data_IF_874193066135
#
_entry.id   IF_874193066135
#
_cell.length_a   1.000
_cell.length_b   1.000
_cell.length_c   1.000
_cell.angle_alpha   90.00
_cell.angle_beta   90.00
_cell.angle_gamma   90.00
#
_symmetry.space_group_name_H-M   'P 1'
#
loop_
_entity.id
_entity.type
_entity.pdbx_description
1 polymer ?
#
# COMPACT_ATOMS: atom_id res chain seq x y z
N UNK A 1 16.97 -20.95 -0.58
CA UNK A 1 17.28 -20.30 -2.13
C UNK A 1 17.46 -19.09 -1.65
N UNK A 2 18.58 -18.33 -1.97
CA UNK A 2 19.52 -17.38 -1.55
C UNK A 2 19.20 -16.14 -2.47
N UNK A 3 18.98 -15.01 -2.42
CA UNK A 3 19.41 -14.08 -3.15
C UNK A 3 21.01 -14.23 -4.44
N UNK A 4 21.13 -13.98 -5.48
CA UNK A 4 22.40 -13.67 -5.97
C UNK A 4 22.32 -12.60 -6.15
N UNK A 5 23.61 -11.51 -5.19
CA UNK A 5 23.80 -10.67 -5.42
C UNK A 5 22.43 -9.35 -5.22
N UNK A 6 22.32 -8.34 -5.84
CA UNK A 6 21.39 -7.11 -5.77
C UNK A 6 20.37 -7.29 -6.95
N UNK A 7 19.83 -7.81 -7.58
CA UNK A 7 18.89 -8.02 -8.69
C UNK A 7 17.91 -7.00 -8.37
N UNK A 8 17.24 -6.38 -9.84
CA UNK A 8 16.59 -5.30 -9.60
C UNK A 8 14.98 -5.57 -8.87
N UNK A 9 14.42 -6.93 -8.59
CA UNK A 9 13.84 -7.73 -8.24
C UNK A 9 14.05 -7.31 -6.26
N UNK A 10 15.22 -7.59 -5.87
CA UNK A 10 15.75 -7.08 -4.38
C UNK A 10 15.51 -6.19 -4.25
N UNK A 11 16.30 -4.99 -5.07
CA UNK A 11 16.23 -3.38 -5.03
C UNK A 11 15.01 -3.48 -5.00
N UNK A 12 13.55 -3.52 -5.43
CA UNK A 12 12.07 -3.09 -5.38
C UNK A 12 11.56 -3.50 -4.37
N UNK A 13 11.68 -4.43 -3.69
CA UNK A 13 11.27 -5.53 -2.26
C UNK A 13 11.41 -4.64 -1.52
N UNK A 14 13.13 -4.01 -1.53
CA UNK A 14 13.49 -3.72 -0.46
C UNK A 14 13.10 -1.60 -0.01
N UNK A 15 12.86 -1.24 -1.84
CA UNK A 15 11.57 -0.15 -1.91
C UNK A 15 10.33 -0.39 -1.29
N UNK A 16 9.64 -1.53 -1.36
CA UNK A 16 8.29 -1.91 -0.96
C UNK A 16 8.64 -1.76 1.01
N UNK A 17 9.45 -2.07 1.49
CA UNK A 17 9.55 -2.55 2.98
C UNK A 17 9.83 -0.76 3.21
N UNK A 18 10.96 0.44 2.78
CA UNK A 18 10.78 1.45 3.18
C UNK A 18 9.33 2.12 2.78
N UNK A 19 8.62 1.89 1.35
CA UNK A 19 7.58 3.06 1.24
C UNK A 19 6.75 2.16 2.33
N UNK A 20 6.50 1.15 2.14
CA UNK A 20 5.46 0.56 3.46
C UNK A 20 5.38 1.45 4.97
N UNK A 21 7.03 0.98 5.63
CA UNK A 21 7.13 2.04 6.56
C UNK A 21 6.21 3.53 6.74
N UNK A 22 6.81 3.97 5.91
CA UNK A 22 6.44 5.42 5.21
C UNK A 22 4.52 5.74 5.42
N UNK A 23 4.41 4.54 4.37
CA UNK A 23 2.75 5.07 4.29
C UNK A 23 2.37 4.64 5.54
N UNK A 24 2.72 3.36 6.20
CA UNK A 24 2.19 3.02 7.51
C UNK A 24 2.00 3.89 8.59
N UNK A 25 2.94 4.92 8.70
CA UNK A 25 3.23 5.49 9.87
C UNK A 25 1.84 7.02 9.22
N UNK A 26 1.99 7.28 7.82
CA UNK A 26 1.63 8.67 7.51
C UNK A 26 -0.10 7.97 7.39
N UNK A 27 -0.90 6.89 6.86
CA UNK A 27 -2.17 6.20 7.01
C UNK A 27 -2.03 6.17 8.28
N UNK A 28 -1.45 5.49 9.63
CA UNK A 28 -2.06 5.71 10.50
C UNK A 28 -1.99 7.27 11.26
N UNK A 29 -1.40 8.01 11.14
CA UNK A 29 -1.64 9.31 11.30
C UNK A 29 -2.84 9.92 10.96
N UNK A 30 -3.12 10.06 9.94
CA UNK A 30 -4.30 10.46 9.01
C UNK A 30 -5.84 10.10 9.61
N UNK A 31 -5.85 8.48 9.84
CA UNK A 31 -6.84 7.94 10.43
C UNK A 31 -7.04 8.11 12.11
N UNK A 32 -5.91 8.38 12.62
CA UNK A 32 -5.88 8.68 14.21
C UNK A 32 -6.31 10.16 14.04
N UNK A 33 -5.86 11.05 12.67
CA UNK A 33 -6.51 12.21 12.96
C UNK A 33 -8.25 12.37 13.01
N UNK A 34 -8.63 10.97 12.39
CA UNK A 34 -9.85 10.93 12.05
C UNK A 34 -10.76 9.92 12.77
N UNK A 35 -9.86 9.77 14.18
CA UNK A 35 -10.29 9.07 15.70
C UNK A 35 -10.77 7.37 15.08
N UNK A 36 -10.18 7.20 14.25
CA UNK A 36 -10.96 5.68 13.81
C UNK A 36 -12.16 5.44 13.72
N UNK A 37 -13.38 6.12 13.31
CA UNK A 37 -14.32 6.37 13.64
C UNK A 37 -15.23 5.37 12.44
N UNK A 38 -14.60 4.82 11.59
CA UNK A 38 -14.84 3.51 10.89
C UNK A 38 -13.62 2.63 10.58
N UNK A 39 -14.86 0.93 11.01
CA UNK A 39 -13.85 0.02 11.63
C UNK A 39 -12.86 -0.44 10.16
N UNK A 40 -13.41 -0.34 8.84
CA UNK A 40 -12.83 0.06 7.79
C UNK A 40 -11.38 0.82 7.69
N UNK A 41 -11.09 1.66 8.54
CA UNK A 41 -9.70 2.52 8.40
C UNK A 41 -8.80 1.69 9.41
N UNK A 42 -9.58 0.99 9.83
CA UNK A 42 -7.88 -0.81 9.95
C UNK A 42 -7.08 -1.16 9.26
N UNK A 43 -8.28 -1.49 8.15
CA UNK A 43 -7.91 -2.40 7.07
C UNK A 43 -6.52 -1.86 6.35
N UNK A 44 -6.41 -0.14 5.77
CA UNK A 44 -5.10 0.42 5.21
C UNK A 44 -3.98 0.03 6.64
N UNK A 45 -4.35 0.22 7.63
CA UNK A 45 -3.49 0.64 8.75
C UNK A 45 -2.84 -0.42 9.49
N UNK A 46 -3.40 -1.53 9.01
CA UNK A 46 -2.81 -3.23 9.76
C UNK A 46 -2.21 -3.71 8.72
N UNK A 47 -2.27 -3.53 7.02
CA UNK A 47 -1.60 -4.31 6.28
C UNK A 47 -0.46 -3.78 5.92
N UNK A 48 -0.36 -2.22 5.56
CA UNK A 48 0.74 -1.20 5.80
C UNK A 48 1.77 -2.27 6.09
N UNK A 49 2.29 -2.37 7.52
CA UNK A 49 3.13 -2.55 8.77
C UNK A 49 3.03 -4.25 7.85
N UNK A 50 2.16 -4.85 7.46
CA UNK A 50 2.46 -6.34 7.19
C UNK A 50 3.08 -6.66 6.11
N UNK A 51 2.72 -5.97 4.83
CA UNK A 51 3.36 -5.75 3.89
C UNK A 51 5.00 -5.49 4.07
N UNK A 52 5.35 -4.27 4.93
CA UNK A 52 6.70 -3.98 4.77
C UNK A 52 7.12 -4.84 5.57
N UNK A 53 7.06 -5.95 6.54
CA UNK A 53 7.27 -7.02 7.31
C UNK A 53 8.11 -7.74 6.03
N UNK A 54 6.91 -8.85 5.57
CA UNK A 54 6.93 -9.62 4.39
C UNK A 54 7.92 -9.18 3.24
N UNK A 55 7.76 -8.01 2.85
CA UNK A 55 8.93 -7.10 2.22
C UNK A 55 10.47 -7.27 2.05
N UNK A 56 10.34 -6.92 3.91
CA UNK A 56 11.98 -7.22 4.49
C UNK A 56 12.77 -8.51 4.50
N UNK A 57 11.57 -9.40 4.88
CA UNK A 57 11.72 -10.52 4.89
C UNK A 57 12.04 -11.02 3.96
N UNK A 58 11.42 -10.71 2.40
CA UNK A 58 12.02 -11.23 1.46
C UNK A 58 13.41 -10.72 0.86
N UNK A 59 13.64 -9.32 0.81
CA UNK A 59 15.12 -8.99 0.38
C UNK A 59 16.00 -9.63 1.62
N UNK A 60 15.15 -10.19 2.97
CA UNK A 60 16.61 -10.86 3.48
C UNK A 60 16.43 -12.81 2.42
N UNK A 61 15.96 -13.21 2.12
CA UNK A 61 15.36 -14.53 2.17
C UNK A 61 14.73 -14.51 1.49
N UNK A 62 14.77 -15.38 -0.30
CA UNK A 62 14.16 -15.52 -1.28
C UNK A 62 13.69 -17.14 -0.90
N UNK A 63 12.26 -16.89 -0.53
CA UNK A 63 11.72 -18.60 -0.13
C UNK A 63 10.41 -17.92 -1.14
N UNK A 64 9.69 -19.01 -1.57
CA UNK A 64 9.20 -19.10 -2.39
C UNK A 64 7.54 -18.95 -1.90
N UNK A 65 7.56 -19.11 -0.34
CA UNK A 65 6.40 -19.25 0.33
C UNK A 65 6.18 -17.45 0.72
N UNK A 66 7.20 -16.57 0.97
CA UNK A 66 7.23 -15.45 0.82
C UNK A 66 6.69 -14.76 -0.17
N UNK A 67 7.06 -14.66 -1.21
CA UNK A 67 6.97 -14.65 -2.47
C UNK A 67 4.95 -14.86 -2.63
N UNK A 68 4.48 -15.98 -2.40
CA UNK A 68 3.36 -16.11 -2.24
C UNK A 68 2.37 -15.00 -0.79
N UNK A 69 2.91 -15.16 -0.14
CA UNK A 69 2.50 -14.22 0.76
C UNK A 69 2.33 -12.85 0.37
N UNK A 70 3.16 -12.50 0.15
CA UNK A 70 3.92 -11.13 -0.25
C UNK A 70 2.77 -10.70 -1.90
N UNK A 71 2.36 -11.49 -2.43
CA UNK A 71 1.87 -11.57 -3.89
C UNK A 71 0.54 -11.65 -3.34
N UNK A 72 -0.50 -12.29 -2.07
CA UNK A 72 -1.59 -12.21 -2.11
C UNK A 72 -1.68 -10.74 -1.18
N UNK A 73 -0.63 -10.73 -0.39
CA UNK A 73 -0.95 -9.05 0.54
C UNK A 73 -0.65 -7.86 -0.22
N UNK A 74 -0.55 -8.07 -1.77
CA UNK A 74 -0.07 -7.26 -2.44
C UNK A 74 -1.51 -6.62 -3.45
N UNK A 75 -2.36 -7.95 -3.58
CA UNK A 75 -3.93 -7.95 -4.02
C UNK A 75 -4.56 -7.64 -3.21
N UNK A 76 -4.28 -7.71 -1.77
CA UNK A 76 -5.19 -6.89 -1.14
C UNK A 76 -5.18 -5.58 -0.96
N UNK A 77 -3.75 -5.06 -0.82
CA UNK A 77 -3.74 -3.71 -0.27
C UNK A 77 -4.39 -3.06 -1.82
N UNK A 78 -4.22 -3.45 -3.06
CA UNK A 78 -4.84 -2.82 -3.98
C UNK A 78 -6.07 -2.76 -4.23
N UNK A 79 -6.54 -3.83 -4.01
CA UNK A 79 -8.14 -3.54 -3.73
C UNK A 79 -8.38 -2.34 -2.08
N UNK A 80 -8.08 -2.52 -1.08
CA UNK A 80 -8.29 -1.71 -0.51
C UNK A 80 -7.62 -0.10 -0.84
N UNK A 81 -7.00 -0.22 -1.37
CA UNK A 81 -6.37 1.16 -1.90
C UNK A 81 -7.13 1.66 -3.14
N UNK A 82 -8.58 0.87 -3.79
CA UNK A 82 -8.98 1.53 -4.77
C UNK A 82 -10.28 1.81 -3.80
N UNK A 83 -10.88 0.47 -3.11
CA UNK A 83 -12.14 0.96 -1.98
C UNK A 83 -11.79 2.00 -1.56
N UNK A 84 -10.80 2.47 -0.58
CA UNK A 84 -10.36 3.59 0.30
C UNK A 84 -10.74 4.77 -0.66
N UNK A 85 -9.76 4.90 -1.70
CA UNK A 85 -9.81 5.93 -2.76
C UNK A 85 -11.44 6.58 -3.27
N UNK A 86 -12.12 5.11 -3.20
CA UNK A 86 -13.28 5.83 -3.41
C UNK A 86 -14.40 6.47 -2.14
N UNK A 87 -14.01 5.80 -1.04
CA UNK A 87 -14.36 6.20 0.66
C UNK A 87 -14.12 7.47 0.47
N UNK A 88 -12.79 7.67 -0.03
CA UNK A 88 -12.11 9.67 0.86
C UNK A 88 -12.70 10.43 -0.03
N UNK A 89 -12.77 9.83 -1.89
CA UNK A 89 -13.32 11.14 -2.85
C UNK A 89 -15.11 11.45 -2.16
N UNK A 90 -15.54 10.57 -1.86
CA UNK A 90 -17.17 10.52 -0.84
C UNK A 90 -17.09 11.58 0.24
N UNK A 91 -15.77 10.96 1.00
CA UNK A 91 -15.79 12.05 2.10
C UNK A 91 -15.56 13.42 2.08
N UNK A 92 -14.68 13.40 1.17
CA UNK A 92 -14.70 15.01 0.52
C UNK A 92 -15.80 15.84 -0.35
N UNK A 93 -17.20 14.87 -0.67
CA UNK A 93 -17.64 15.39 -1.35
C UNK A 93 -18.88 15.46 -0.56
N UNK A 94 -19.38 14.74 0.56
CA UNK A 94 -19.97 15.33 1.72
C UNK A 94 -20.07 16.48 2.83
N UNK A 95 -18.99 17.26 2.30
CA UNK A 95 -19.02 18.24 2.82
C UNK A 95 -18.99 19.48 2.24
N UNK A 96 -19.89 20.62 3.13
CA UNK A 96 -20.21 21.45 2.75
C UNK A 96 -19.52 22.29 1.62
N UNK A 97 -19.51 22.58 0.41
CA UNK A 97 -19.02 23.01 -0.92
C UNK A 97 -18.29 21.88 -1.31
N UNK A 98 -18.67 20.54 -1.51
CA UNK A 98 -18.11 19.06 -2.08
C UNK A 98 -16.85 19.09 -2.55
N UNK A 99 -16.71 18.78 -3.63
CA UNK A 99 -15.28 19.00 -4.42
C UNK A 99 -14.20 20.19 -4.50
N UNK A 100 -14.49 20.86 -3.43
CA UNK A 100 -14.18 22.22 -3.67
C UNK A 100 -12.10 22.07 -2.91
N UNK A 101 -11.90 23.06 -3.84
CA UNK A 101 -9.82 22.68 -2.92
C UNK A 101 -9.75 22.59 -1.87
N UNK A 102 -10.56 23.88 -0.97
CA UNK A 102 -10.10 23.59 0.35
C UNK A 102 -10.93 22.81 1.21
N UNK A 103 -11.49 21.57 0.65
CA UNK A 103 -12.48 20.40 1.35
C UNK A 103 -11.35 19.07 0.55
N UNK A 104 -10.89 19.26 -0.60
CA UNK A 104 -9.81 18.29 -1.25
C UNK A 104 -8.38 18.68 -0.21
N UNK A 105 -8.01 19.15 -0.08
CA UNK A 105 -7.04 19.80 0.78
C UNK A 105 -6.70 20.09 2.30
N UNK A 106 -8.03 20.05 2.91
CA UNK A 106 -8.07 19.68 4.04
C UNK A 106 -9.19 18.28 4.74
N UNK A 107 -9.60 17.87 3.57
CA UNK A 107 -10.23 16.33 3.69
C UNK A 107 -9.38 15.17 4.21
N UNK A 108 -10.17 14.20 3.91
CA UNK A 108 -9.65 12.75 3.80
C UNK A 108 -8.70 13.03 2.43
N UNK A 109 -7.19 12.33 2.24
CA UNK A 109 -6.58 12.67 1.39
C UNK A 109 -6.64 12.06 0.69
N UNK A 110 -7.29 12.14 -0.57
CA UNK A 110 -7.63 11.33 -2.17
C UNK A 110 -6.78 10.53 -2.60
N UNK A 111 -5.43 11.19 -2.64
CA UNK A 111 -4.29 10.84 -3.54
C UNK A 111 -3.54 9.17 -2.80
N UNK A 112 -3.83 9.43 -1.28
CA UNK A 112 -2.83 8.68 -0.26
C UNK A 112 -3.73 7.12 -0.89
N UNK A 113 -4.49 6.98 -0.81
CA UNK A 113 -5.33 5.60 -1.46
C UNK A 113 -4.37 5.20 -2.71
N UNK A 114 -4.26 6.13 -3.32
CA UNK A 114 -3.81 5.26 -5.08
C UNK A 114 -2.63 5.50 -4.67
N UNK A 115 -1.78 5.82 -3.96
CA UNK A 115 -0.27 5.14 -3.50
C UNK A 115 0.03 4.21 -3.08
N UNK A 116 -1.11 3.54 -2.63
CA UNK A 116 -0.98 1.78 -2.23
C UNK A 116 -1.51 1.05 -3.48
N UNK A 117 -2.59 1.74 -4.25
CA UNK A 117 -2.65 0.74 -5.36
C UNK A 117 -1.50 0.76 -6.51
N UNK A 118 -0.43 2.16 -6.49
CA UNK A 118 0.64 1.93 -7.26
C UNK A 118 1.42 1.14 -6.61
N UNK A 119 2.09 1.51 -5.51
CA UNK A 119 2.87 0.20 -5.11
C UNK A 119 2.61 -1.40 -4.54
N UNK A 120 0.94 -1.39 -4.87
CA UNK A 120 0.56 -2.82 -4.90
C UNK A 120 0.81 -3.37 -6.80
N UNK A 121 0.71 -2.84 -7.92
CA UNK A 121 0.44 -2.99 -8.66
C UNK A 121 2.26 -2.99 -8.52
N UNK A 122 3.15 -1.68 -8.86
CA UNK A 122 4.78 -2.30 -8.72
C UNK A 122 5.13 -3.84 -8.11
N UNK A 123 4.65 -3.98 -7.03
CA UNK A 123 5.07 -5.06 -6.44
C UNK A 123 4.45 -6.44 -7.17
N UNK A 124 3.29 -7.14 -7.33
CA UNK A 124 3.32 -8.29 -8.18
C UNK A 124 4.13 -7.37 -9.83
N UNK A 125 4.12 -6.57 -10.30
CA UNK A 125 4.68 -6.52 -11.50
C UNK A 125 5.80 -7.11 -11.17
N UNK A 126 6.77 -6.70 -10.61
CA UNK A 126 8.27 -7.15 -9.97
C UNK A 126 8.24 -9.02 -9.84
N UNK A 127 7.40 -9.10 -9.10
CA UNK A 127 6.58 -10.14 -8.72
C UNK A 127 6.97 -11.71 -10.06
N UNK A 128 5.82 -11.01 -10.87
CA UNK A 128 5.71 -12.10 -11.98
C UNK A 128 5.77 -11.59 -13.54
N UNK A 129 7.61 -10.31 -13.21
CA UNK A 129 7.68 -9.48 -14.41
C UNK A 129 8.12 -11.29 -15.64
N UNK A 130 9.10 -11.66 -14.93
CA UNK A 130 9.90 -13.23 -15.45
C UNK A 130 8.70 -14.11 -15.98
N UNK A 131 7.25 -14.35 -15.62
CA UNK A 131 6.63 -15.02 -16.25
C UNK A 131 5.53 -13.90 -17.40
N UNK A 132 5.86 -12.42 -17.43
CA UNK A 132 4.97 -11.80 -18.49
C UNK A 132 6.22 -11.24 -19.87
N UNK A 133 7.16 -11.64 -19.44
CA UNK A 133 7.88 -11.12 -21.32
C UNK A 133 9.12 -11.90 -20.83
N UNK A 134 8.70 -13.31 -21.19
CA UNK A 134 9.56 -14.26 -21.20
C UNK A 134 9.16 -14.46 -23.17
#
# INVERSE_FOLDING_TARGET
MNWQGWPVERIVYLYIFFVFVGLGIQIFLYHYRGNFRHVIMWGPVSLAPIIAITAGLLVLYNLPIIRTILAVLLVIILLVGLVGFTLHVRGVNLRVGGLQMNNILTGPPIVLPLTLVGNGLLGLAVLYWQVIFK
#
